data_IF_934012449080
#
_entry.id   IF_934012449080
#
_cell.length_a   1.000
_cell.length_b   1.000
_cell.length_c   1.000
_cell.angle_alpha   90.00
_cell.angle_beta   90.00
_cell.angle_gamma   90.00
#
_symmetry.space_group_name_H-M   'P 1'
#
loop_
_entity.id
_entity.type
_entity.pdbx_description
1 polymer ?
#
# COMPACT_ATOMS: atom_id res chain seq x y z
N UNK A 1 11.36 -0.92 9.24
CA UNK A 1 10.79 -1.03 7.40
C UNK A 1 9.36 -0.48 7.48
N UNK A 2 8.51 -1.36 8.24
CA UNK A 2 7.33 -1.86 8.87
C UNK A 2 6.55 -0.89 9.01
N UNK A 3 6.96 -0.40 10.25
CA UNK A 3 6.37 1.11 10.87
C UNK A 3 6.27 2.26 9.59
N UNK A 4 7.71 2.47 8.75
CA UNK A 4 7.40 3.49 8.09
C UNK A 4 6.42 3.22 6.77
N UNK A 5 6.85 2.30 6.51
CA UNK A 5 5.79 1.66 5.25
C UNK A 5 4.01 2.21 5.91
N UNK A 6 3.76 1.38 7.26
CA UNK A 6 2.44 1.62 7.53
C UNK A 6 2.02 3.24 7.93
N UNK A 7 2.98 3.75 8.31
CA UNK A 7 2.50 5.17 8.51
C UNK A 7 2.04 6.01 7.03
N UNK A 8 3.21 5.27 6.11
CA UNK A 8 2.90 6.39 5.15
C UNK A 8 1.74 5.64 4.36
N UNK A 9 0.98 4.79 4.23
CA UNK A 9 0.20 3.99 3.35
C UNK A 9 -1.09 4.62 4.12
N UNK A 10 -1.13 4.61 5.88
CA UNK A 10 -2.10 5.41 6.72
C UNK A 10 -2.07 6.77 6.28
N UNK A 11 -1.11 7.80 6.00
CA UNK A 11 -1.08 9.27 5.79
C UNK A 11 -1.70 9.47 4.32
N UNK A 12 -0.96 8.60 3.56
CA UNK A 12 -2.00 8.61 2.20
C UNK A 12 -3.48 8.44 2.23
N UNK A 13 -3.48 7.42 2.56
CA UNK A 13 -5.09 6.90 2.89
C UNK A 13 -5.80 8.16 3.44
N UNK A 14 -5.22 8.56 4.45
CA UNK A 14 -6.46 9.78 5.24
C UNK A 14 -6.35 11.07 4.68
N UNK A 15 -4.88 11.35 3.79
CA UNK A 15 -5.34 12.29 2.51
C UNK A 15 -5.89 12.96 1.73
N UNK A 16 -6.12 11.20 1.12
CA UNK A 16 -7.38 10.68 -0.02
C UNK A 16 -8.72 10.71 0.80
N UNK A 17 -9.06 9.86 1.70
CA UNK A 17 -10.08 10.37 2.76
C UNK A 17 -10.97 11.72 2.61
N UNK A 18 -10.48 12.67 2.51
CA UNK A 18 -11.19 13.99 1.98
C UNK A 18 -11.67 14.71 0.97
N UNK A 19 -11.06 13.67 0.01
CA UNK A 19 -11.64 13.62 -1.55
C UNK A 19 -12.77 13.29 -1.47
N UNK A 20 -13.76 14.15 -2.60
CA UNK A 20 -15.23 13.46 -2.26
C UNK A 20 -15.41 12.24 -3.07
N UNK A 21 -14.58 11.87 -4.18
CA UNK A 21 -14.35 10.77 -4.75
C UNK A 21 -13.98 9.32 -3.60
N UNK A 22 -13.87 8.96 -2.63
CA UNK A 22 -12.93 8.47 -1.21
C UNK A 22 -14.50 8.54 -0.55
N UNK A 23 -15.50 9.57 -0.52
CA UNK A 23 -16.75 9.39 0.25
C UNK A 23 -17.89 8.58 -0.55
N UNK A 24 -17.86 8.60 -2.15
CA UNK A 24 -18.83 8.01 -2.87
C UNK A 24 -18.58 6.62 -1.92
N UNK A 25 -17.11 6.06 -2.85
CA UNK A 25 -16.59 4.91 -2.53
C UNK A 25 -16.41 3.74 -1.14
N UNK A 26 -16.35 4.65 -0.39
CA UNK A 26 -17.59 4.59 1.28
C UNK A 26 -18.48 4.33 1.58
N UNK A 27 -19.39 5.44 0.85
CA UNK A 27 -20.88 4.97 1.08
C UNK A 27 -21.34 3.83 -0.29
N UNK A 28 -20.99 3.43 -0.95
CA UNK A 28 -21.35 2.54 -2.27
C UNK A 28 -21.06 1.42 -1.31
N UNK A 29 -19.99 1.20 -0.04
CA UNK A 29 -19.63 -0.30 0.24
C UNK A 29 -20.50 -0.10 1.59
N UNK A 30 -20.87 1.10 2.37
CA UNK A 30 -21.51 0.94 3.75
C UNK A 30 -20.15 1.12 4.80
N UNK A 31 -19.05 1.70 4.55
CA UNK A 31 -17.74 2.09 5.40
C UNK A 31 -17.97 2.81 6.18
N UNK A 32 -17.44 2.69 6.93
CA UNK A 32 -17.57 3.54 8.56
C UNK A 32 -15.76 4.42 8.54
N UNK A 33 -16.29 5.66 8.56
CA UNK A 33 -14.74 6.75 8.16
C UNK A 33 -14.09 6.53 9.48
N UNK A 34 -14.22 6.16 10.65
CA UNK A 34 -13.55 6.65 11.60
C UNK A 34 -12.57 5.09 11.81
N UNK A 35 -13.80 3.90 11.25
CA UNK A 35 -12.97 2.86 11.39
C UNK A 35 -12.06 2.14 10.60
N UNK A 36 -12.49 2.35 9.29
CA UNK A 36 -11.38 1.87 8.06
C UNK A 36 -10.30 3.72 7.89
N UNK A 37 -10.22 3.86 7.90
CA UNK A 37 -9.34 5.56 8.06
C UNK A 37 -8.37 5.50 9.07
N UNK A 38 -8.84 5.57 10.05
CA UNK A 38 -7.75 5.87 11.34
C UNK A 38 -7.23 4.38 11.73
N UNK A 39 -8.19 3.51 11.98
CA UNK A 39 -7.64 2.17 12.61
C UNK A 39 -7.47 0.96 11.24
N UNK A 40 -8.20 0.71 10.39
CA UNK A 40 -7.82 -0.73 9.74
C UNK A 40 -6.71 -0.13 8.16
N UNK A 41 -6.81 1.03 8.01
CA UNK A 41 -5.74 1.68 7.11
C UNK A 41 -3.96 1.37 7.72
N UNK A 42 -4.22 1.74 9.15
CA UNK A 42 -2.69 1.73 9.61
C UNK A 42 -2.65 0.38 9.76
N UNK A 43 -3.33 -0.59 10.39
CA UNK A 43 -3.56 -1.84 10.56
C UNK A 43 -2.88 -2.55 8.96
N UNK A 44 -3.71 -2.41 8.43
CA UNK A 44 -3.50 -3.13 6.78
C UNK A 44 -2.25 -2.73 6.51
N UNK A 45 -1.86 -1.22 6.70
CA UNK A 45 -0.81 -0.70 5.72
C UNK A 45 0.48 -1.14 6.37
N UNK A 46 0.31 -1.46 7.82
CA UNK A 46 1.44 -2.44 8.71
C UNK A 46 1.11 -3.48 7.89
N UNK A 47 0.70 -4.48 8.14
CA UNK A 47 0.45 -5.71 7.73
C UNK A 47 1.54 -6.09 6.19
N UNK A 48 0.47 -5.32 5.27
CA UNK A 48 0.97 -5.09 3.90
C UNK A 48 3.05 -4.94 3.72
N UNK A 49 2.98 -3.54 4.80
CA UNK A 49 4.81 -3.12 5.20
C UNK A 49 5.60 -4.56 5.65
N UNK A 50 4.94 -5.15 6.49
CA UNK A 50 5.73 -6.16 7.11
C UNK A 50 5.98 -6.99 5.98
N UNK A 51 5.15 -7.34 5.25
CA UNK A 51 5.14 -8.56 4.31
C UNK A 51 5.69 -8.21 3.01
N UNK A 52 6.10 -7.00 2.22
CA UNK A 52 7.00 -6.17 1.62
C UNK A 52 8.25 -6.35 2.26
N UNK A 53 8.42 -6.22 3.63
CA UNK A 53 9.70 -5.92 4.07
C UNK A 53 10.25 -7.20 4.36
N UNK A 54 9.43 -8.17 4.76
CA UNK A 54 10.26 -9.48 4.29
C UNK A 54 10.38 -10.41 2.98
N UNK A 55 9.88 -10.35 2.30
CA UNK A 55 10.15 -10.67 0.89
C UNK A 55 10.92 -9.74 0.30
N UNK A 56 11.43 -8.57 0.26
CA UNK A 56 12.20 -7.46 0.01
C UNK A 56 14.02 -8.30 0.41
N UNK A 57 14.11 -8.67 1.57
CA UNK A 57 14.90 -9.00 2.81
C UNK A 57 15.50 -10.03 1.90
N UNK A 58 14.45 -11.10 2.50
CA UNK A 58 14.32 -12.56 2.13
C UNK A 58 15.07 -13.33 0.39
N UNK A 59 14.32 -12.42 -0.48
CA UNK A 59 14.35 -12.80 -1.97
C UNK A 59 15.27 -11.34 -2.61
N UNK A 60 15.79 -10.77 -2.12
CA UNK A 60 16.70 -9.40 -2.87
C UNK A 60 16.92 -9.86 -3.97
N UNK A 61 18.00 -10.76 -4.15
CA UNK A 61 18.52 -11.04 -5.13
C UNK A 61 17.85 -11.87 -6.65
N UNK A 62 16.16 -12.41 -5.65
CA UNK A 62 15.15 -12.71 -6.88
C UNK A 62 14.45 -11.71 -7.87
N UNK A 63 14.48 -10.35 -7.10
CA UNK A 63 13.99 -9.48 -7.85
C UNK A 63 13.90 -8.72 -8.71
N UNK A 64 13.41 -8.50 -9.45
CA UNK A 64 14.27 -8.33 -10.78
C UNK A 64 14.54 -6.40 -10.42
N UNK A 65 15.96 -6.04 -11.36
CA UNK A 65 16.76 -4.55 -10.61
C UNK A 65 17.94 -4.68 -9.81
N UNK A 66 18.56 -4.07 -9.85
CA UNK A 66 19.41 -3.71 -9.13
C UNK A 66 19.00 -2.45 -7.71
N UNK A 67 18.35 -1.91 -7.88
CA UNK A 67 17.98 -0.84 -7.00
C UNK A 67 16.92 -1.07 -6.12
N UNK A 68 17.39 -0.89 -4.86
CA UNK A 68 16.76 -1.52 -3.73
C UNK A 68 14.55 -1.15 -3.57
N UNK A 69 14.85 0.57 -4.38
CA UNK A 69 13.27 1.60 -4.35
C UNK A 69 12.81 0.76 -5.46
N UNK A 70 13.39 0.44 -6.86
CA UNK A 70 12.67 -0.53 -7.65
C UNK A 70 12.28 -1.75 -7.33
N UNK A 71 13.01 -2.61 -6.93
CA UNK A 71 12.76 -3.89 -6.22
C UNK A 71 11.01 -3.84 -5.35
N UNK A 72 11.18 -3.05 -4.21
CA UNK A 72 10.42 -2.72 -3.61
C UNK A 72 8.85 -2.16 -4.49
N UNK A 73 9.22 -0.85 -5.02
CA UNK A 73 7.74 -0.75 -5.71
C UNK A 73 7.25 -2.08 -6.75
N UNK A 74 7.69 -2.62 -7.80
CA UNK A 74 7.67 -3.60 -8.15
C UNK A 74 7.21 -4.66 -7.32
N UNK A 75 7.43 -5.13 -6.13
CA UNK A 75 6.77 -5.88 -5.10
C UNK A 75 5.46 -5.42 -4.56
N UNK A 76 5.36 -3.65 -4.39
CA UNK A 76 3.90 -3.29 -3.56
C UNK A 76 3.20 -3.40 -4.83
N UNK A 77 3.57 -3.22 -6.25
CA UNK A 77 2.16 -3.86 -7.28
C UNK A 77 1.96 -4.78 -7.61
N UNK A 78 2.78 -5.79 -6.62
CA UNK A 78 1.97 -7.12 -6.84
C UNK A 78 0.94 -7.36 -6.02
N UNK A 79 1.55 -6.61 -4.66
CA UNK A 79 0.58 -6.23 -3.24
C UNK A 79 -0.88 -5.23 -3.71
N UNK A 80 -0.78 -4.52 -4.79
CA UNK A 80 -1.92 -3.88 -5.12
C UNK A 80 -2.77 -4.95 -6.36
N UNK A 81 -2.31 -5.72 -6.68
CA UNK A 81 -2.60 -6.93 -7.81
C UNK A 81 -3.85 -7.27 -7.15
N UNK A 82 -3.07 -7.93 -6.07
CA UNK A 82 -3.78 -9.07 -4.57
C UNK A 82 -4.88 -7.87 -4.50
N UNK A 83 -4.40 -7.01 -3.38
CA UNK A 83 -5.04 -5.69 -2.94
C UNK A 83 -6.61 -5.15 -4.06
N UNK A 84 -6.52 -5.36 -5.69
CA UNK A 84 -7.15 -5.31 -6.75
C UNK A 84 -8.51 -5.96 -6.49
N UNK A 85 -8.08 -7.39 -6.13
CA UNK A 85 -8.89 -9.20 -6.58
C UNK A 85 -9.88 -8.57 -5.17
N UNK A 86 -9.28 -8.29 -4.15
CA UNK A 86 -10.14 -8.01 -2.90
C UNK A 86 -11.33 -6.95 -3.38
N UNK A 87 -11.08 -5.43 -3.96
CA UNK A 87 -11.59 -4.66 -4.07
C UNK A 87 -12.60 -4.99 -5.13
N UNK A 88 -12.43 -5.73 -6.26
CA UNK A 88 -13.42 -6.26 -7.28
C UNK A 88 -14.50 -7.03 -6.22
N UNK A 89 -14.00 -8.16 -5.58
CA UNK A 89 -15.02 -8.72 -4.97
C UNK A 89 -15.80 -7.99 -3.99
N UNK A 90 -15.31 -7.00 -3.47
CA UNK A 90 -16.39 -5.90 -2.79
C UNK A 90 -17.39 -5.07 -3.99
N UNK A 91 -16.58 -4.94 -4.80
CA UNK A 91 -17.71 -4.02 -5.76
C UNK A 91 -18.53 -4.70 -6.61
N UNK A 92 -18.00 -6.32 -7.13
CA UNK A 92 -19.32 -6.87 -7.62
C UNK A 92 -20.78 -7.01 -6.73
N UNK A 93 -20.62 -6.53 -5.38
CA UNK A 93 -21.60 -6.75 -4.68
C UNK A 93 -22.54 -5.04 -4.90
N UNK A 94 -22.20 -4.31 -5.55
CA UNK A 94 -22.93 -3.11 -6.03
C UNK A 94 -22.97 -3.01 -6.83
N UNK A 95 -24.20 -2.08 -7.38
CA UNK A 95 -25.12 -1.95 -8.52
C UNK A 95 -24.10 -1.36 -9.94
N UNK A 96 -22.67 -0.63 -9.30
CA UNK A 96 -22.52 -0.23 -10.35
C UNK A 96 -20.84 -0.90 -10.15
N UNK A 97 -20.96 -1.82 -10.12
CA UNK A 97 -19.48 -2.79 -9.64
C UNK A 97 -18.11 -1.91 -10.36
N UNK A 98 -17.89 -1.61 -11.82
CA UNK A 98 -16.81 -1.52 -12.71
C UNK A 98 -16.46 -0.08 -12.36
N UNK A 99 -17.43 1.01 -11.98
CA UNK A 99 -16.71 2.52 -11.16
C UNK A 99 -16.56 2.12 -10.30
N UNK A 100 -16.86 1.68 -8.92
CA UNK A 100 -16.34 1.26 -7.63
C UNK A 100 -15.27 0.68 -8.19
N UNK A 101 -15.26 -0.19 -8.34
CA UNK A 101 -13.58 -1.17 -8.57
C UNK A 101 -12.85 0.24 -9.33
N UNK A 102 -12.79 0.90 -10.38
CA UNK A 102 -12.22 1.60 -10.86
C UNK A 102 -11.63 2.84 -9.89
N UNK A 103 -12.51 3.42 -8.76
CA UNK A 103 -12.21 4.55 -7.90
C UNK A 103 -11.66 3.63 -6.84
N UNK A 104 -11.77 2.39 -6.12
CA UNK A 104 -10.86 1.69 -5.35
C UNK A 104 -9.11 1.71 -5.63
N UNK A 105 -9.35 0.99 -7.26
CA UNK A 105 -7.95 1.00 -7.97
C UNK A 105 -7.59 2.08 -7.56
N UNK A 106 -7.87 3.16 -8.87
CA UNK A 106 -7.44 4.43 -8.92
C UNK A 106 -6.84 5.21 -7.11
N UNK A 107 -7.17 4.70 -6.05
CA UNK A 107 -7.01 5.42 -4.88
C UNK A 107 -6.10 4.48 -4.66
N UNK A 108 -5.97 3.17 -5.13
CA UNK A 108 -4.60 2.66 -4.03
C UNK A 108 -3.45 2.53 -5.10
N UNK A 109 -3.39 2.69 -6.44
CA UNK A 109 -2.44 2.99 -6.92
C UNK A 109 -1.04 3.84 -6.21
N UNK A 110 -1.34 5.30 -5.84
CA UNK A 110 -0.57 5.89 -5.37
C UNK A 110 -0.16 5.71 -4.00
N UNK A 111 -0.89 5.02 -3.09
CA UNK A 111 -0.67 4.38 -1.88
C UNK A 111 0.16 3.12 -2.00
N UNK A 112 0.19 2.25 -3.05
CA UNK A 112 1.48 1.62 -3.29
C UNK A 112 2.31 1.79 -3.79
N UNK A 113 2.33 2.89 -4.66
CA UNK A 113 3.86 3.54 -5.13
C UNK A 113 4.60 3.59 -4.18
N UNK A 114 3.91 4.66 -3.14
CA UNK A 114 4.74 5.24 -1.82
C UNK A 114 4.95 4.18 -1.16
N UNK A 115 4.40 3.47 -0.37
CA UNK A 115 4.67 2.64 0.49
C UNK A 115 5.94 1.62 -0.57
N UNK A 116 6.17 1.42 -1.70
CA UNK A 116 6.88 0.65 -2.61
C UNK A 116 8.47 1.49 -2.06
N UNK A 117 8.09 2.85 -2.48
CA UNK A 117 8.96 3.86 -2.77
C UNK A 117 9.89 3.53 -1.13
N UNK A 118 9.13 4.26 0.18
CA UNK A 118 9.24 4.15 1.62
C UNK A 118 9.92 2.81 1.67
N UNK A 119 9.40 2.01 1.41
CA UNK A 119 10.40 1.07 2.03
C UNK A 119 11.54 0.91 1.45
N UNK A 120 11.17 0.42 0.31
CA UNK A 120 12.83 0.81 -0.84
C UNK A 120 14.13 1.80 -0.12
N UNK A 121 13.19 2.97 0.21
CA UNK A 121 14.41 3.74 0.46
C UNK A 121 15.22 3.97 2.11
N UNK A 122 14.09 3.04 3.09
CA UNK A 122 14.15 2.78 4.32
C UNK A 122 15.28 1.35 4.22
N UNK A 123 14.98 0.76 3.50
CA UNK A 123 15.90 -0.23 3.06
C UNK A 123 17.67 -0.13 3.04
N UNK A 124 17.35 0.97 1.81
CA UNK A 124 18.91 1.65 1.46
C UNK A 124 19.85 2.45 2.23
N UNK A 125 19.17 2.99 2.98
CA UNK A 125 19.28 3.79 4.51
C UNK A 125 19.95 2.92 5.62
N UNK A 126 19.20 1.86 5.79
CA UNK A 126 19.62 0.29 6.95
C UNK A 126 20.76 0.02 6.18
N UNK A 127 21.10 -0.39 5.12
CA UNK A 127 22.42 -1.01 4.65
C UNK A 127 23.23 -0.17 4.54
N UNK A 128 23.53 1.31 4.17
CA UNK A 128 24.28 2.44 4.49
C UNK A 128 24.52 2.24 5.47
N UNK A 129 24.23 2.39 6.33
CA UNK A 129 24.23 2.58 7.97
C UNK A 129 25.08 1.56 8.80
N UNK A 130 24.58 0.45 8.61
CA UNK A 130 25.76 -1.20 8.63
C UNK A 130 26.87 -0.82 7.99
N UNK A 131 26.78 -0.54 6.67
CA UNK A 131 28.67 -0.42 6.31
C UNK A 131 29.55 1.07 6.98
N UNK A 132 29.05 1.93 7.46
CA UNK A 132 29.72 3.06 7.72
C UNK A 132 29.94 2.64 9.53
N UNK A 133 29.43 1.37 10.18
CA UNK A 133 29.63 1.12 11.53
C UNK A 133 31.03 -0.11 11.47
N UNK A 134 31.28 -0.32 10.21
CA UNK A 134 32.16 -1.24 9.54
C UNK A 134 33.44 -0.97 9.98
#
# INVERSE_FOLDING_TARGET
>A
MTIGGGVVFWAITFAFSLLPIAAEFRAALSISYVQMILVESLIGGMIISFGLSYILFRFFDKIPSKNPILKSVILSFVALGIVSILVGVAASRTSDALHIFLIGVTLNIPRFLFVGVAIGYLYKRLYRLEVAKK
#
